data_IF_311345263778
#
_entry.id   IF_311345263778
#
_cell.length_a   1.000
_cell.length_b   1.000
_cell.length_c   1.000
_cell.angle_alpha   90.00
_cell.angle_beta   90.00
_cell.angle_gamma   90.00
#
_symmetry.space_group_name_H-M   'P 1'
#
loop_
_entity.id
_entity.type
_entity.pdbx_description
1 polymer ?
#
# COMPACT_ATOMS: atom_id res chain seq x y z
N UNK A 1 4.98 12.06 19.03
CA UNK A 1 5.46 11.89 17.71
C UNK A 1 6.54 12.68 17.24
N UNK A 2 8.11 12.14 17.56
CA UNK A 2 9.40 12.80 17.45
C UNK A 2 9.09 13.67 16.06
N UNK A 3 9.43 14.98 15.85
CA UNK A 3 9.61 15.60 14.67
C UNK A 3 8.34 15.63 14.06
N UNK A 4 7.46 15.83 14.52
CA UNK A 4 5.76 16.43 13.92
C UNK A 4 5.59 17.75 13.72
N UNK A 5 6.00 18.30 15.01
CA UNK A 5 5.98 20.13 14.97
C UNK A 5 6.43 20.60 14.32
N UNK A 6 8.25 20.23 14.27
CA UNK A 6 9.36 20.71 13.79
C UNK A 6 8.64 21.00 12.27
N UNK A 7 8.21 19.63 11.92
CA UNK A 7 8.22 19.55 10.16
C UNK A 7 6.80 20.22 10.00
N UNK A 8 5.78 19.97 10.65
CA UNK A 8 4.60 20.94 10.44
C UNK A 8 4.34 22.29 11.06
N UNK A 9 4.99 23.06 10.23
CA UNK A 9 5.58 24.87 10.41
C UNK A 9 5.23 25.29 9.29
N UNK A 10 3.92 25.90 9.44
CA UNK A 10 3.18 26.70 8.37
C UNK A 10 4.26 27.88 7.45
N UNK A 11 5.12 28.75 8.92
CA UNK A 11 5.87 29.77 8.07
C UNK A 11 7.06 29.22 7.04
N UNK A 12 7.32 27.92 7.88
CA UNK A 12 8.32 27.11 6.56
C UNK A 12 8.09 26.48 5.48
N UNK A 13 6.81 26.37 5.34
CA UNK A 13 6.34 25.71 4.32
C UNK A 13 5.90 27.29 3.44
N UNK A 14 5.36 28.01 3.87
CA UNK A 14 5.49 29.65 3.37
C UNK A 14 7.16 29.86 2.19
N UNK A 15 7.81 30.06 3.02
CA UNK A 15 9.58 30.09 2.84
C UNK A 15 9.53 29.09 2.01
N UNK A 16 9.76 28.27 2.03
CA UNK A 16 9.90 27.07 1.01
C UNK A 16 9.01 27.99 -0.06
N UNK A 17 8.20 27.37 -0.34
CA UNK A 17 6.83 28.05 -1.63
C UNK A 17 7.30 29.01 -2.33
N UNK A 18 7.49 30.16 -1.51
CA UNK A 18 8.40 31.46 -2.26
C UNK A 18 9.84 30.77 -2.69
N UNK A 19 10.63 30.62 -1.83
CA UNK A 19 11.96 30.32 -2.79
C UNK A 19 11.98 29.19 -4.23
N UNK A 20 10.90 27.97 -4.07
CA UNK A 20 10.23 27.53 -5.29
C UNK A 20 9.94 28.03 -6.12
N UNK A 21 9.54 29.27 -6.27
CA UNK A 21 8.59 30.14 -6.68
C UNK A 21 9.91 30.95 -7.83
N UNK A 22 11.10 31.96 -6.87
CA UNK A 22 12.16 32.08 -6.99
C UNK A 22 13.34 31.64 -8.18
N UNK A 23 13.42 30.06 -7.99
CA UNK A 23 14.29 29.63 -8.29
C UNK A 23 13.84 28.60 -9.50
N UNK A 24 12.20 28.68 -9.49
CA UNK A 24 11.79 27.69 -10.73
C UNK A 24 12.42 28.70 -12.43
N UNK A 25 12.65 28.05 -13.30
CA UNK A 25 13.52 28.84 -14.63
C UNK A 25 12.75 28.32 -15.60
N UNK A 26 12.18 26.98 -15.71
CA UNK A 26 11.31 26.59 -16.52
C UNK A 26 9.92 25.51 -16.07
N UNK A 27 9.78 24.72 -16.71
CA UNK A 27 8.61 23.68 -16.07
C UNK A 27 9.30 22.56 -16.04
N UNK A 28 8.85 22.10 -15.03
CA UNK A 28 8.83 20.74 -14.03
C UNK A 28 8.40 19.97 -14.33
N UNK A 29 8.50 18.80 -14.45
CA UNK A 29 7.57 17.46 -13.91
C UNK A 29 7.98 16.79 -13.08
N UNK A 30 7.86 16.68 -12.02
CA UNK A 30 8.45 15.84 -10.86
C UNK A 30 7.62 15.01 -10.53
N UNK A 31 7.56 13.40 -10.52
CA UNK A 31 7.04 11.94 -9.89
C UNK A 31 7.58 11.50 -8.69
N UNK A 32 6.65 11.99 -8.12
CA UNK A 32 6.36 10.74 -6.26
C UNK A 32 5.98 9.27 -7.03
N UNK A 33 6.58 8.11 -6.25
CA UNK A 33 6.47 6.59 -6.15
C UNK A 33 5.79 6.22 -4.54
N UNK A 34 5.30 7.45 -4.19
CA UNK A 34 4.97 6.73 -2.74
C UNK A 34 3.72 7.15 -2.51
N UNK A 35 2.20 6.76 -2.10
CA UNK A 35 0.88 6.47 -2.00
C UNK A 35 0.87 7.75 -0.24
N UNK A 36 2.30 7.99 0.28
CA UNK A 36 1.68 8.29 1.49
C UNK A 36 2.30 9.27 1.21
N UNK A 37 3.28 10.02 -0.02
CA UNK A 37 3.62 11.12 -0.15
C UNK A 37 2.40 12.03 -1.05
N UNK A 38 1.50 11.24 -1.91
CA UNK A 38 0.25 11.48 -2.42
C UNK A 38 -0.52 12.08 -1.79
N UNK A 39 -0.72 10.99 -0.73
CA UNK A 39 -1.55 11.31 0.44
C UNK A 39 -1.47 12.77 1.26
N UNK A 40 -0.43 12.54 1.28
CA UNK A 40 0.42 14.09 2.11
C UNK A 40 -0.34 15.26 0.87
N UNK A 41 0.74 15.19 0.11
CA UNK A 41 0.38 16.70 -1.17
C UNK A 41 -1.13 16.61 -1.35
N UNK A 42 -2.15 15.92 -1.73
CA UNK A 42 -3.63 16.21 -1.90
C UNK A 42 -4.12 16.50 -0.56
N UNK A 43 -3.67 16.07 0.51
CA UNK A 43 -4.11 16.23 1.95
C UNK A 43 -3.97 17.88 2.59
N UNK A 44 -2.55 18.27 1.99
CA UNK A 44 -2.25 19.72 2.39
C UNK A 44 -2.53 20.08 1.55
N UNK A 45 -3.03 19.96 0.17
CA UNK A 45 -3.00 20.89 -1.65
C UNK A 45 -1.66 21.32 -1.81
N UNK A 46 -0.84 20.78 -1.21
CA UNK A 46 0.63 21.33 -1.68
C UNK A 46 0.97 21.76 -2.71
N UNK A 47 0.04 20.63 -3.98
CA UNK A 47 0.33 21.60 -5.39
C UNK A 47 -0.42 22.41 -5.92
N UNK A 48 -1.13 22.96 -5.01
CA UNK A 48 -2.13 24.35 -5.36
C UNK A 48 -0.99 25.30 -4.45
N UNK A 49 -0.16 25.17 -3.68
CA UNK A 49 1.24 26.30 -3.31
C UNK A 49 2.33 26.01 -4.36
N UNK A 50 2.29 25.48 -5.20
CA UNK A 50 3.51 25.48 -6.43
C UNK A 50 3.19 26.41 -7.35
N UNK A 51 3.96 27.01 -7.79
CA UNK A 51 3.90 27.37 -9.43
C UNK A 51 3.79 26.58 -10.02
N UNK A 52 2.40 26.78 -11.74
CA UNK A 52 2.19 26.16 -12.57
C UNK A 52 3.15 25.66 -13.30
N UNK A 53 4.50 26.24 -13.66
CA UNK A 53 5.64 25.73 -14.08
C UNK A 53 5.94 24.81 -13.16
N UNK A 54 5.33 24.18 -12.02
CA UNK A 54 5.84 22.58 -11.32
C UNK A 54 5.06 21.78 -11.63
N UNK A 55 4.60 20.69 -12.05
CA UNK A 55 3.36 19.69 -12.34
C UNK A 55 3.92 18.62 -11.12
N UNK A 56 3.18 18.39 -10.57
CA UNK A 56 3.31 16.98 -9.29
C UNK A 56 2.73 15.77 -10.64
N UNK A 57 2.99 14.65 -10.91
CA UNK A 57 2.80 13.32 -11.46
C UNK A 57 2.53 12.43 -9.97
N UNK A 58 1.82 11.66 -9.66
CA UNK A 58 1.73 10.43 -8.67
C UNK A 58 1.46 9.11 -9.78
N UNK A 59 3.02 8.77 -9.56
CA UNK A 59 3.41 7.68 -10.10
C UNK A 59 3.12 6.02 -9.19
N UNK A 60 3.36 5.03 -9.95
CA UNK A 60 3.10 3.86 -8.94
C UNK A 60 3.50 3.30 -8.03
N UNK A 61 3.01 4.33 -6.83
CA UNK A 61 3.51 4.11 -5.53
C UNK A 61 2.63 3.40 -4.53
N UNK A 62 1.62 2.66 -4.71
CA UNK A 62 1.03 1.89 -4.09
C UNK A 62 1.24 0.53 -4.68
N UNK A 63 1.92 -0.92 -4.10
CA UNK A 63 2.13 -2.12 -4.38
C UNK A 63 0.80 -2.96 -4.34
N UNK A 64 -0.55 -2.93 -3.87
CA UNK A 64 -1.61 -3.21 -3.84
C UNK A 64 -2.02 -3.12 -5.57
N UNK A 65 -2.21 -1.36 -5.93
CA UNK A 65 -2.53 -1.40 -7.01
C UNK A 65 -2.00 -2.08 -8.66
N UNK A 66 -0.88 -2.22 -8.11
CA UNK A 66 0.06 -2.24 -9.30
C UNK A 66 0.31 -4.17 -8.90
N UNK A 67 -0.37 -4.55 -7.80
CA UNK A 67 -0.42 -6.28 -7.84
C UNK A 67 -0.97 -6.90 -9.45
N UNK A 68 0.04 -7.68 -10.17
CA UNK A 68 -0.34 -8.59 -11.76
C UNK A 68 -1.90 -8.74 -11.12
N UNK A 69 -2.85 -9.26 -11.91
CA UNK A 69 -4.28 -9.81 -11.78
C UNK A 69 -3.76 -10.99 -11.69
N UNK A 70 -3.28 -11.65 -12.72
CA UNK A 70 -2.88 -13.00 -12.96
C UNK A 70 -2.33 -13.49 -10.95
N UNK A 71 -1.73 -13.12 -10.49
CA UNK A 71 -1.29 -13.00 -8.65
C UNK A 71 -2.37 -12.93 -8.06
N UNK A 72 -3.46 -12.05 -8.45
CA UNK A 72 -4.67 -11.61 -7.20
C UNK A 72 -5.15 -13.14 -7.87
N UNK A 73 -5.69 -13.21 -9.01
CA UNK A 73 -6.34 -14.52 -9.51
C UNK A 73 -5.61 -15.46 -8.92
N UNK A 74 -4.54 -16.11 -8.74
CA UNK A 74 -3.76 -17.32 -8.50
C UNK A 74 -3.72 -17.11 -6.84
N UNK A 75 -4.15 -16.08 -6.08
CA UNK A 75 -4.28 -15.95 -4.62
C UNK A 75 -6.17 -16.45 -3.86
N UNK A 76 -6.82 -16.05 -4.96
CA UNK A 76 -8.61 -16.40 -4.98
C UNK A 76 -8.70 -18.14 -5.38
N UNK A 77 -7.52 -18.54 -6.10
CA UNK A 77 -8.17 -19.61 -6.51
C UNK A 77 -7.37 -20.48 -5.27
N UNK A 78 -6.20 -20.19 -4.56
CA UNK A 78 -6.02 -20.82 -3.64
C UNK A 78 -6.70 -20.47 -1.81
N UNK A 79 -7.09 -19.46 -1.93
CA UNK A 79 -8.34 -19.38 -1.00
C UNK A 79 -9.52 -19.84 -1.18
N UNK A 80 -9.97 -20.70 -2.34
CA UNK A 80 -10.85 -21.38 -2.52
C UNK A 80 -10.74 -23.07 -1.98
N UNK A 81 -9.76 -23.21 -1.75
CA UNK A 81 -9.41 -24.96 -1.26
C UNK A 81 -9.43 -24.53 -0.17
N UNK A 82 -10.47 -25.95 0.41
CA UNK A 82 -11.12 -26.56 2.15
C UNK A 82 -10.16 -26.35 2.43
N UNK A 83 -8.66 -26.67 2.88
CA UNK A 83 -7.56 -26.94 3.51
C UNK A 83 -6.49 -25.84 4.14
N UNK A 84 -6.91 -24.43 3.41
CA UNK A 84 -6.74 -23.45 2.71
C UNK A 84 -6.77 -22.31 4.15
N UNK A 85 -6.07 -21.66 5.05
CA UNK A 85 -6.56 -20.38 5.31
C UNK A 85 -5.78 -19.49 4.82
N UNK A 86 -6.15 -18.44 3.81
CA UNK A 86 -5.40 -17.00 3.18
C UNK A 86 -5.82 -16.29 4.54
N UNK A 87 -4.08 -15.78 4.42
CA UNK A 87 -3.75 -14.44 5.32
C UNK A 87 -3.46 -13.11 4.10
N UNK A 88 -4.63 -12.29 4.94
CA UNK A 88 -3.48 -11.15 3.80
C UNK A 88 -3.90 -9.35 4.35
N UNK A 89 -3.53 -8.67 3.97
CA UNK A 89 -3.43 -7.29 4.46
C UNK A 89 -4.63 -6.99 3.83
N UNK A 90 -5.84 -5.81 4.68
CA UNK A 90 -7.09 -5.84 4.80
C UNK A 90 -7.17 -5.07 3.40
N UNK A 91 -6.38 -4.03 2.70
CA UNK A 91 -6.80 -3.36 1.76
C UNK A 91 -6.55 -4.49 0.06
N UNK A 92 -5.73 -5.75 0.30
CA UNK A 92 -5.61 -6.41 -0.27
C UNK A 92 -7.06 -6.99 -0.62
N UNK A 93 -7.67 -7.46 0.35
CA UNK A 93 -9.24 -8.16 0.15
C UNK A 93 -10.59 -7.48 -1.02
N UNK A 94 -10.08 -6.39 -1.42
CA UNK A 94 -11.24 -6.14 -2.66
C UNK A 94 -10.59 -5.63 -3.80
N UNK A 95 -9.06 -5.94 -3.68
CA UNK A 95 -8.88 -5.94 -4.89
C UNK A 95 -9.14 -7.01 -6.12
N UNK A 96 -10.31 -6.23 -7.29
CA UNK A 96 -10.70 -7.43 -8.16
C UNK A 96 -9.69 -8.55 -9.24
N UNK A 97 -9.96 -9.67 -9.14
CA UNK A 97 -9.38 -10.09 -9.77
C UNK A 97 -10.01 -10.55 -11.44
N UNK A 98 -9.90 -11.13 -11.93
CA UNK A 98 -10.70 -11.83 -13.50
C UNK A 98 -12.08 -11.72 -13.47
N UNK A 99 -12.38 -12.40 -11.86
CA UNK A 99 -13.58 -12.93 -12.27
C UNK A 99 -14.22 -12.50 -10.46
N UNK A 100 -13.61 -12.23 -9.35
CA UNK A 100 -14.21 -12.00 -7.96
C UNK A 100 -12.68 -11.37 -7.34
N UNK A 101 -13.24 -11.28 -6.13
CA UNK A 101 -11.99 -10.53 -5.40
C UNK A 101 -12.04 -11.79 -4.00
N UNK A 102 -11.34 -11.42 -2.74
CA UNK A 102 -10.93 -12.62 -1.88
C UNK A 102 -12.18 -12.15 -0.91
N UNK A 103 -12.85 -11.11 -0.88
CA UNK A 103 -14.08 -10.70 0.12
C UNK A 103 -15.08 -11.32 -0.19
N UNK A 104 -15.06 -11.97 -2.02
CA UNK A 104 -16.31 -12.73 -2.39
C UNK A 104 -15.78 -14.43 -1.96
N UNK A 105 -14.88 -14.36 -2.45
CA UNK A 105 -14.23 -15.88 -1.81
C UNK A 105 -14.72 -16.25 -0.14
N UNK A 106 -13.59 -15.19 0.47
CA UNK A 106 -14.94 -15.09 1.87
C UNK A 106 -16.24 -15.34 2.37
N UNK A 107 -17.06 -14.75 1.26
CA UNK A 107 -18.28 -14.55 1.86
C UNK A 107 -19.12 -15.95 1.19
N UNK A 108 -18.47 -16.65 -0.05
CA UNK A 108 -18.85 -17.80 0.10
C UNK A 108 -18.57 -19.55 0.87
N UNK A 109 -17.64 -18.71 1.89
CA UNK A 109 -17.33 -19.93 2.94
C UNK A 109 -16.16 -20.45 2.71
N UNK A 110 -14.66 -20.03 1.91
CA UNK A 110 -13.06 -19.91 2.34
C UNK A 110 -12.53 -19.32 3.04
N UNK A 111 -11.72 -20.11 3.96
CA UNK A 111 -11.29 -18.89 5.57
C UNK A 111 -10.21 -18.01 4.74
N UNK A 112 -10.78 -16.69 4.25
CA UNK A 112 -9.78 -15.57 4.42
C UNK A 112 -9.52 -14.76 5.56
N UNK A 113 -8.79 -14.16 5.99
CA UNK A 113 -8.08 -13.52 7.09
C UNK A 113 -7.10 -12.33 6.90
N UNK A 114 -7.68 -11.43 7.40
CA UNK A 114 -7.11 -10.08 7.57
C UNK A 114 -6.21 -9.93 8.61
N UNK A 115 -4.55 -10.15 8.43
CA UNK A 115 -3.89 -9.91 9.52
C UNK A 115 -2.78 -8.25 9.33
N UNK A 116 -2.55 -8.07 10.51
CA UNK A 116 -1.60 -6.69 10.42
C UNK A 116 -0.07 -6.56 10.24
N UNK A 117 0.31 -8.21 10.61
CA UNK A 117 1.25 -8.68 10.48
C UNK A 117 1.40 -10.21 9.56
N UNK A 118 2.90 -10.05 8.32
CA UNK A 118 3.25 -11.68 8.08
C UNK A 118 3.25 -12.86 9.44
N UNK A 119 3.73 -12.25 10.65
CA UNK A 119 4.24 -13.16 12.13
C UNK A 119 2.48 -13.91 12.87
N UNK A 120 1.67 -13.15 12.29
CA UNK A 120 0.11 -13.27 12.69
C UNK A 120 -0.26 -14.52 11.85
N UNK A 121 0.19 -14.65 10.24
CA UNK A 121 0.11 -15.95 9.51
C UNK A 121 0.80 -17.03 10.19
N UNK A 122 2.06 -16.78 10.76
CA UNK A 122 3.02 -17.80 11.82
C UNK A 122 2.76 -18.27 12.62
N UNK A 123 1.37 -17.88 13.70
CA UNK A 123 0.93 -17.75 14.89
C UNK A 123 -0.32 -18.33 14.31
N UNK A 124 -0.86 -18.20 13.30
CA UNK A 124 -2.33 -18.93 12.84
C UNK A 124 -1.82 -20.42 12.45
N UNK A 125 -0.65 -20.55 11.81
CA UNK A 125 -0.19 -21.88 11.14
C UNK A 125 0.17 -22.30 12.47
N UNK A 126 1.06 -22.31 13.41
CA UNK A 126 0.79 -23.43 14.43
C UNK A 126 -0.52 -23.69 15.51
N UNK A 127 -1.11 -22.60 15.10
CA UNK A 127 -2.62 -23.11 16.27
C UNK A 127 -3.08 -23.91 15.23
N UNK A 128 -3.05 -23.85 13.65
CA UNK A 128 -4.12 -24.83 12.89
C UNK A 128 -3.23 -25.51 12.26
N UNK A 129 -2.34 -26.74 13.11
CA UNK A 129 -1.27 -27.56 12.20
C UNK A 129 -1.98 -28.41 11.27
N UNK A 130 -3.20 -28.58 10.75
CA UNK A 130 -3.86 -29.13 9.82
C UNK A 130 -4.21 -28.79 8.67
N UNK A 131 -4.28 -27.63 8.55
CA UNK A 131 -4.88 -26.41 7.64
C UNK A 131 -3.43 -26.09 7.07
N UNK A 132 -3.31 -25.61 5.47
CA UNK A 132 -2.05 -24.65 4.88
C UNK A 132 -2.35 -23.68 4.98
N UNK A 133 -1.36 -22.78 6.08
CA UNK A 133 -1.88 -21.09 6.39
C UNK A 133 -0.89 -20.26 5.16
N UNK A 134 -1.44 -19.41 3.98
CA UNK A 134 -1.28 -18.93 2.68
C UNK A 134 -1.04 -17.86 3.49
N UNK A 135 -0.09 -16.82 3.28
CA UNK A 135 0.43 -15.31 3.34
C UNK A 135 0.65 -14.78 2.10
N UNK A 136 -0.31 -13.89 1.78
CA UNK A 136 -0.24 -13.12 0.15
C UNK A 136 0.65 -11.63 0.84
N UNK A 137 1.65 -12.07 0.00
CA UNK A 137 2.39 -11.43 0.61
C UNK A 137 2.92 -10.01 -0.67
N UNK A 138 1.88 -9.41 -0.53
CA UNK A 138 1.85 -8.05 -0.89
C UNK A 138 2.76 -6.87 0.05
N UNK A 139 3.82 -5.88 -1.58
CA UNK A 139 4.37 -4.81 -0.94
C UNK A 139 5.38 -4.37 -1.74
N UNK A 140 6.50 -3.38 -0.94
CA UNK A 140 7.41 -2.99 -1.46
C UNK A 140 8.90 -3.37 -0.71
N UNK A 141 9.79 -2.10 -0.83
CA UNK A 141 11.09 -2.41 -0.04
C UNK A 141 10.40 -2.34 1.31
N UNK A 142 10.08 -1.74 1.87
CA UNK A 142 9.13 -1.56 3.13
C UNK A 142 8.46 -2.66 3.94
N UNK A 143 7.76 -3.63 2.93
CA UNK A 143 7.23 -4.33 3.37
C UNK A 143 7.92 -5.84 3.45
N UNK A 144 8.99 -6.43 2.90
CA UNK A 144 9.36 -7.36 2.17
C UNK A 144 10.56 -7.69 3.68
N UNK A 145 11.46 -6.42 4.21
CA UNK A 145 11.62 -6.79 6.32
C UNK A 145 10.39 -8.27 6.62
N UNK A 146 9.50 -7.45 6.86
CA UNK A 146 8.83 -7.84 7.78
C UNK A 146 7.72 -8.87 7.29
N UNK A 147 7.82 -9.60 5.92
CA UNK A 147 7.73 -10.89 5.42
C UNK A 147 9.43 -11.59 5.75
N UNK A 148 10.20 -11.16 5.19
CA UNK A 148 11.18 -11.98 5.58
C UNK A 148 11.21 -12.58 6.96
N UNK A 149 10.85 -11.91 8.00
CA UNK A 149 10.70 -12.58 9.30
C UNK A 149 9.92 -13.52 9.33
N UNK A 150 9.26 -13.80 8.74
CA UNK A 150 7.86 -14.83 8.62
C UNK A 150 8.48 -15.95 7.95
N UNK A 151 9.74 -16.09 7.13
CA UNK A 151 10.15 -17.50 6.61
C UNK A 151 11.94 -17.59 7.68
#
# INVERSE_FOLDING_TARGET
MKYVDEYRDAESVKLYAHRIVSTVTKPWRIMEVCGGQTHSIVRFGLDQLLPKEVELIHGPGCPVCVTPIETVDQSIRIAAMEEVILCSFGDMIRVPGSKKDLFTVKAEGGDVRVVYSPLDAVELAARNPHKQVVFFAVGFETTAPANAMAV
#
